data_IF_011827532360
#
_entry.id   IF_011827532360
#
_cell.length_a   1.000
_cell.length_b   1.000
_cell.length_c   1.000
_cell.angle_alpha   90.00
_cell.angle_beta   90.00
_cell.angle_gamma   90.00
#
_symmetry.space_group_name_H-M   'P 1'
#
loop_
_entity.id
_entity.type
_entity.pdbx_description
1 polymer ?
#
# COMPACT_ATOMS: atom_id res chain seq x y z
N UNK A 1 -11.06 -7.43 -3.60
CA UNK A 1 -10.48 -7.75 -2.84
C UNK A 1 -9.26 -6.75 -2.64
N UNK A 2 -9.13 -6.33 -1.54
CA UNK A 2 -7.79 -5.95 -1.04
C UNK A 2 -6.14 -6.82 -1.06
N UNK A 3 -5.17 -6.37 -2.03
CA UNK A 3 -3.76 -7.07 -1.92
C UNK A 3 -3.03 -7.37 -0.38
N UNK A 4 -3.50 -6.58 0.02
CA UNK A 4 -2.80 -7.02 1.54
C UNK A 4 -3.48 -8.00 2.42
N UNK A 5 -5.03 -8.15 2.39
CA UNK A 5 -5.69 -8.88 2.62
C UNK A 5 -5.55 -10.45 2.04
N UNK A 6 -5.45 -10.91 0.65
CA UNK A 6 -5.06 -11.70 -0.03
C UNK A 6 -3.75 -12.37 0.01
N UNK A 7 -2.96 -11.62 0.50
CA UNK A 7 -1.46 -11.76 0.60
C UNK A 7 -1.45 -12.43 2.00
N UNK A 8 -1.97 -11.99 2.87
CA UNK A 8 -1.84 -12.25 4.66
C UNK A 8 -3.24 -12.12 4.64
N UNK A 9 -4.20 -12.92 4.96
CA UNK A 9 -5.73 -12.64 5.36
C UNK A 9 -5.53 -12.56 6.97
N UNK A 10 -4.36 -13.14 7.58
CA UNK A 10 -3.86 -13.14 9.16
C UNK A 10 -3.44 -11.65 9.48
N UNK A 11 -2.55 -11.09 8.67
CA UNK A 11 -2.53 -9.91 9.55
C UNK A 11 -3.11 -8.64 9.01
N UNK A 12 -3.91 -8.35 7.88
CA UNK A 12 -4.72 -7.91 7.54
C UNK A 12 -6.27 -8.15 7.65
N UNK A 13 -7.10 -8.83 8.90
CA UNK A 13 -8.05 -9.09 9.39
C UNK A 13 -8.68 -7.74 9.22
N UNK A 14 -8.57 -6.89 9.59
CA UNK A 14 -8.87 -5.28 9.36
C UNK A 14 -9.67 -5.13 7.84
N UNK A 15 -9.12 -5.91 7.00
CA UNK A 15 -9.32 -5.21 5.80
C UNK A 15 -10.17 -6.57 4.90
N UNK A 16 -10.69 -7.53 6.10
CA UNK A 16 -11.42 -8.28 5.37
C UNK A 16 -13.57 -7.60 5.05
N UNK A 17 -13.67 -6.96 6.45
CA UNK A 17 -15.11 -6.04 6.00
C UNK A 17 -15.13 -5.10 5.06
N UNK A 18 -14.39 -4.49 4.55
CA UNK A 18 -14.29 -3.68 3.34
C UNK A 18 -15.04 -4.19 2.33
N UNK A 19 -16.03 -3.04 2.35
CA UNK A 19 -16.72 -3.65 0.78
C UNK A 19 -15.89 -2.75 -0.73
N UNK A 20 -15.20 -3.75 -1.08
CA UNK A 20 -14.76 -3.23 -2.22
C UNK A 20 -15.13 -3.72 -3.59
N UNK A 21 -15.97 -2.72 -4.60
CA UNK A 21 -16.81 -3.43 -5.39
C UNK A 21 -15.82 -2.99 -6.99
N UNK A 22 -15.13 -2.31 -7.06
CA UNK A 22 -14.04 -1.97 -8.04
C UNK A 22 -12.52 -1.44 -7.56
N UNK A 23 -11.84 -1.03 -8.78
CA UNK A 23 -10.42 -1.24 -8.26
C UNK A 23 -10.58 0.55 -8.11
N UNK A 24 -11.26 1.36 -7.87
CA UNK A 24 -11.39 2.86 -7.55
C UNK A 24 -11.18 2.67 -5.90
N UNK A 25 -12.01 1.81 -5.51
CA UNK A 25 -12.64 1.21 -4.02
C UNK A 25 -11.45 0.47 -3.49
N UNK A 26 -10.36 0.03 -4.31
CA UNK A 26 -9.43 -0.69 -3.85
C UNK A 26 -8.68 0.52 -3.86
N UNK A 27 -8.29 1.47 -4.43
CA UNK A 27 -7.10 2.49 -4.70
C UNK A 27 -7.49 3.72 -3.13
N UNK A 28 -8.94 3.86 -2.74
CA UNK A 28 -8.97 4.57 -2.22
C UNK A 28 -9.26 3.40 -0.76
N UNK A 29 -9.46 2.61 -0.70
CA UNK A 29 -8.77 1.95 0.79
C UNK A 29 -7.50 1.61 0.63
N UNK A 30 -6.79 1.50 -0.11
CA UNK A 30 -5.23 1.29 0.08
C UNK A 30 -4.49 2.96 0.55
N UNK A 31 -5.37 4.04 0.01
CA UNK A 31 -4.81 4.87 0.59
C UNK A 31 -4.91 5.23 1.87
N UNK A 32 -6.26 4.70 2.33
CA UNK A 32 -6.18 5.18 3.86
C UNK A 32 -6.10 4.46 4.90
N UNK A 33 -5.62 2.98 4.73
CA UNK A 33 -5.75 1.83 5.37
C UNK A 33 -4.08 1.28 5.07
N UNK A 34 -3.48 1.77 4.10
CA UNK A 34 -2.02 1.37 4.01
C UNK A 34 -1.52 2.02 3.43
N UNK A 35 -1.48 3.59 3.74
CA UNK A 35 -0.39 4.30 3.25
C UNK A 35 0.73 4.25 4.49
N UNK A 36 2.05 4.03 4.52
CA UNK A 36 3.01 3.94 5.03
C UNK A 36 2.75 5.48 6.06
N UNK A 37 2.89 5.52 7.32
CA UNK A 37 2.62 6.42 8.45
C UNK A 37 3.53 7.46 8.30
N UNK A 38 3.85 8.61 8.78
CA UNK A 38 4.84 9.82 8.98
C UNK A 38 5.76 9.12 9.67
N UNK A 39 7.30 9.20 9.15
CA UNK A 39 8.14 8.55 10.20
C UNK A 39 9.14 9.34 9.83
N UNK A 40 10.64 8.72 10.92
CA UNK A 40 11.63 9.83 10.56
C UNK A 40 12.59 8.46 10.35
N UNK A 41 13.64 8.75 9.35
CA UNK A 41 14.31 7.57 8.64
C UNK A 41 14.99 7.28 9.15
N UNK A 42 15.75 8.17 10.34
CA UNK A 42 16.61 8.29 11.41
C UNK A 42 16.31 6.75 12.52
N UNK A 43 15.70 7.31 13.07
CA UNK A 43 15.22 6.62 14.67
C UNK A 43 13.99 5.56 14.04
N UNK A 44 13.39 6.06 13.35
CA UNK A 44 12.12 4.84 12.35
C UNK A 44 10.39 5.49 13.27
N UNK A 45 10.95 6.07 14.37
CA UNK A 45 9.70 7.09 15.30
C UNK A 45 8.34 6.76 13.95
N UNK A 46 7.11 7.15 14.25
CA UNK A 46 5.92 7.54 13.40
C UNK A 46 4.70 8.23 14.34
N UNK A 47 4.59 9.16 13.27
CA UNK A 47 4.16 10.10 14.08
C UNK A 47 2.50 10.16 13.06
N UNK A 48 1.39 10.68 13.74
CA UNK A 48 0.16 10.92 13.21
C UNK A 48 0.14 12.15 11.82
N UNK A 49 0.65 13.19 11.90
CA UNK A 49 0.77 14.57 11.09
C UNK A 49 2.58 14.52 10.40
N UNK A 50 2.54 14.89 9.29
CA UNK A 50 3.45 15.61 8.73
C UNK A 50 4.24 16.59 9.65
N UNK A 51 3.63 17.02 10.05
CA UNK A 51 3.95 18.37 10.75
C UNK A 51 5.08 18.18 12.10
N UNK A 52 4.49 17.19 12.79
CA UNK A 52 4.82 16.83 14.10
C UNK A 52 5.92 16.11 13.47
N UNK A 53 6.27 15.19 12.35
CA UNK A 53 7.23 14.73 11.57
C UNK A 53 8.67 15.88 11.07
N UNK A 54 8.26 16.90 10.66
CA UNK A 54 8.99 17.99 9.78
C UNK A 54 9.81 18.89 11.66
N UNK A 55 9.37 18.86 12.51
CA UNK A 55 9.80 19.40 13.58
C UNK A 55 10.41 18.23 14.51
N UNK A 56 10.34 17.32 14.42
CA UNK A 56 11.35 16.26 14.42
C UNK A 56 12.48 16.28 14.05
N UNK A 57 12.32 16.43 12.55
CA UNK A 57 13.69 16.02 12.03
C UNK A 57 14.73 17.46 12.21
N UNK A 58 13.90 18.46 12.38
CA UNK A 58 14.09 20.10 12.08
C UNK A 58 15.43 19.55 13.78
N UNK A 59 14.41 19.17 14.78
CA UNK A 59 15.28 19.34 16.25
C UNK A 59 16.82 18.50 15.93
N UNK A 60 16.87 17.52 15.00
CA UNK A 60 17.74 16.14 14.92
C UNK A 60 18.52 15.69 16.04
N UNK A 61 17.79 15.80 16.79
CA UNK A 61 17.55 14.94 18.55
C UNK A 61 17.74 13.36 18.62
N UNK A 62 17.02 12.73 17.43
CA UNK A 62 17.17 11.42 17.70
C UNK A 62 18.28 10.40 16.71
N UNK A 63 18.81 9.52 17.00
CA UNK A 63 19.48 8.53 16.75
C UNK A 63 19.23 7.58 15.65
N UNK A 64 20.35 7.16 14.53
CA UNK A 64 20.24 6.33 13.88
C UNK A 64 19.89 5.31 14.43
N UNK A 65 19.04 4.23 13.71
CA UNK A 65 18.38 3.03 13.99
C UNK A 65 18.74 1.76 12.68
N UNK A 66 19.01 1.13 12.55
CA UNK A 66 19.22 -0.27 11.85
C UNK A 66 17.55 -0.86 11.68
N UNK A 67 16.39 -0.13 11.99
CA UNK A 67 15.18 -0.58 11.55
C UNK A 67 14.43 -1.02 10.33
N UNK A 68 14.08 -2.00 10.01
CA UNK A 68 13.28 -1.73 8.77
C UNK A 68 12.43 -0.48 9.01
N UNK A 69 11.84 0.02 7.27
CA UNK A 69 11.04 1.08 7.29
C UNK A 69 9.27 0.69 7.92
N UNK A 70 8.53 1.13 8.32
CA UNK A 70 6.79 0.92 8.64
C UNK A 70 6.66 0.61 7.80
N UNK A 71 5.36 -0.38 8.26
CA UNK A 71 4.83 -1.14 6.79
C UNK A 71 3.80 -0.48 6.42
N UNK A 72 3.59 -0.34 4.86
CA UNK A 72 2.94 0.36 3.83
C UNK A 72 3.20 1.19 2.99
N UNK A 73 2.46 1.77 2.09
CA UNK A 73 2.46 2.10 0.69
C UNK A 73 3.28 3.06 0.67
N UNK A 74 4.71 3.46 -0.13
CA UNK A 74 5.35 4.92 0.18
C UNK A 74 4.40 5.68 -0.69
N UNK A 75 4.59 6.81 -0.60
CA UNK A 75 3.75 8.42 -1.58
C UNK A 75 4.21 7.86 -3.08
N UNK A 76 5.25 7.44 -3.45
CA UNK A 76 5.57 7.18 -4.64
C UNK A 76 4.61 6.05 -4.96
N UNK A 77 4.35 5.05 -4.53
CA UNK A 77 3.28 3.77 -4.72
C UNK A 77 1.99 4.04 -4.76
N UNK A 78 1.60 5.21 -3.97
CA UNK A 78 0.43 5.97 -4.17
C UNK A 78 -0.27 6.65 -5.15
N UNK A 79 1.13 7.68 -5.68
CA UNK A 79 1.13 7.95 -6.92
C UNK A 79 0.79 7.07 -8.17
N UNK A 80 1.59 5.90 -8.31
CA UNK A 80 1.56 4.60 -9.32
C UNK A 80 -0.08 4.39 -8.96
N UNK A 81 -0.78 4.17 -7.91
CA UNK A 81 -1.99 3.60 -7.92
C UNK A 81 -3.24 4.61 -8.84
N UNK A 82 -2.67 5.76 -8.70
CA UNK A 82 -3.58 7.01 -9.56
C UNK A 82 -3.66 6.88 -10.79
N UNK A 83 -2.41 6.48 -11.55
CA UNK A 83 -2.48 6.37 -12.21
C UNK A 83 -3.49 5.25 -13.37
N UNK A 84 -4.02 5.34 -14.22
CA UNK A 84 -4.25 4.46 -15.40
C UNK A 84 -3.31 3.20 -15.69
N UNK A 85 -3.36 2.17 -15.37
CA UNK A 85 -2.64 1.04 -15.67
C UNK A 85 -3.30 0.27 -14.99
N UNK A 86 -2.61 -1.05 -16.34
CA UNK A 86 -3.10 -2.63 -16.68
C UNK A 86 -2.02 -3.11 -16.69
N UNK A 87 -2.19 -4.51 -15.88
CA UNK A 87 -0.81 -5.73 -16.05
C UNK A 87 -1.36 -6.74 -16.92
N UNK A 88 -0.50 -6.98 -17.79
CA UNK A 88 -0.38 -8.01 -18.46
C UNK A 88 -1.06 -9.32 -18.16
N UNK A 89 -2.31 -10.23 -18.42
CA UNK A 89 -2.98 -11.24 -17.93
C UNK A 89 -3.16 -12.05 -19.55
N UNK A 90 -3.44 -13.58 -19.28
CA UNK A 90 -4.18 -14.32 -20.25
C UNK A 90 -4.80 -13.17 -20.87
N UNK A 91 -4.86 -14.08 -22.03
CA UNK A 91 -6.50 -13.88 -23.19
C UNK A 91 -7.74 -14.16 -22.91
N UNK A 92 -8.74 -13.22 -22.26
CA UNK A 92 -10.10 -13.63 -21.63
C UNK A 92 -10.36 -12.97 -20.38
N UNK A 93 -9.20 -12.18 -19.90
CA UNK A 93 -9.09 -11.60 -18.28
C UNK A 93 -9.62 -10.04 -18.79
N UNK A 94 -10.45 -9.70 -17.98
CA UNK A 94 -11.48 -8.20 -17.99
C UNK A 94 -10.92 -7.16 -17.68
N UNK A 95 -11.45 -5.94 -18.28
CA UNK A 95 -10.58 -4.50 -17.94
C UNK A 95 -10.57 -4.75 -16.59
N UNK A 96 -11.49 -4.96 -15.89
CA UNK A 96 -10.97 -4.70 -14.31
C UNK A 96 -10.19 -5.44 -13.46
N UNK A 97 -10.05 -6.77 -13.77
CA UNK A 97 -8.85 -7.74 -13.87
C UNK A 97 -7.46 -7.47 -13.87
N UNK A 98 -7.35 -7.05 -15.32
CA UNK A 98 -6.09 -6.33 -15.43
C UNK A 98 -5.91 -5.09 -14.82
N UNK A 99 -6.53 -4.31 -14.31
CA UNK A 99 -6.63 -3.11 -13.57
C UNK A 99 -6.37 -3.49 -11.84
N UNK A 100 -6.91 -4.44 -11.50
CA UNK A 100 -6.80 -5.27 -10.12
C UNK A 100 -5.06 -5.63 -10.10
N UNK A 101 -5.11 -6.75 -11.22
CA UNK A 101 -3.60 -6.92 -10.99
C UNK A 101 -2.51 -6.02 -11.15
N UNK A 102 -2.54 -5.11 -11.95
CA UNK A 102 -1.61 -3.57 -11.65
C UNK A 102 -1.58 -3.34 -10.05
N UNK A 103 -2.68 -2.95 -9.44
CA UNK A 103 -2.43 -2.47 -8.09
C UNK A 103 -1.64 -3.54 -7.61
N UNK A 104 -1.74 -4.93 -8.02
CA UNK A 104 -1.43 -6.39 -6.81
C UNK A 104 0.76 -5.54 -7.62
N UNK A 105 0.67 -5.75 -8.52
CA UNK A 105 2.14 -5.35 -8.94
C UNK A 105 2.77 -4.36 -8.23
N UNK A 106 2.06 -3.18 -7.91
CA UNK A 106 2.33 -1.87 -7.21
C UNK A 106 2.71 -2.31 -5.43
N UNK A 107 1.87 -2.80 -4.92
CA UNK A 107 1.26 -3.06 -3.62
C UNK A 107 2.17 -4.34 -3.07
N UNK A 108 2.53 -5.67 -4.35
CA UNK A 108 3.05 -6.44 -3.79
C UNK A 108 3.94 -7.11 -4.95
N UNK A 109 4.62 -5.92 -4.90
CA UNK A 109 6.09 -6.16 -6.09
C UNK A 109 6.86 -7.82 -5.84
N UNK A 110 6.83 -8.49 -7.24
CA UNK A 110 7.81 -9.78 -7.25
C UNK A 110 6.95 -10.94 -6.36
N UNK A 111 5.77 -10.31 -5.76
CA UNK A 111 4.96 -12.00 -5.60
C UNK A 111 4.15 -12.00 -6.12
N UNK A 112 3.49 -13.45 -6.41
CA UNK A 112 3.15 -14.56 -6.78
C UNK A 112 1.46 -13.75 -7.00
N UNK A 113 1.09 -13.16 -8.15
CA UNK A 113 -0.73 -13.13 -8.41
C UNK A 113 -1.79 -13.84 -7.66
N UNK A 114 -2.68 -14.05 -7.26
CA UNK A 114 -3.91 -14.69 -6.85
C UNK A 114 -4.35 -14.82 -8.05
N UNK A 115 -5.12 -16.23 -7.95
CA UNK A 115 -5.75 -17.00 -8.73
C UNK A 115 -7.32 -15.75 -8.75
N UNK A 116 -7.83 -15.07 -8.07
CA UNK A 116 -8.78 -14.58 -8.33
C UNK A 116 -8.54 -13.26 -7.79
N UNK A 117 -9.02 -11.69 -8.37
CA UNK A 117 -9.53 -10.40 -7.56
C UNK A 117 -10.55 -10.45 -6.74
N UNK A 118 -11.31 -11.43 -6.35
CA UNK A 118 -12.16 -11.27 -5.67
C UNK A 118 -11.97 -11.65 -4.13
#
# INVERSE_FOLDING_TARGET
ACPFYKLDPSKYRQCRDKKIRNTSDVREHLKRCHSQPWFCTWCKYTFKKEEERNVHMRSRTCAEIKLPDPDGLTQEDLSKLVKRGEAPCPDGATEEEKRWYFIWEICCPGLERPSSIY
#
